data_IF_303858885015
#
_entry.id   IF_303858885015
#
_cell.length_a   1.000
_cell.length_b   1.000
_cell.length_c   1.000
_cell.angle_alpha   90.00
_cell.angle_beta   90.00
_cell.angle_gamma   90.00
#
_symmetry.space_group_name_H-M   'P 1'
#
loop_
_entity.id
_entity.type
_entity.pdbx_description
1 polymer ?
#
# COMPACT_ATOMS: atom_id res chain seq x y z
N UNK A 1 9.65 -18.97 -16.80
CA UNK A 1 10.01 -17.87 -15.91
C UNK A 1 8.58 -17.12 -15.63
N UNK A 2 7.61 -17.75 -14.47
CA UNK A 2 6.29 -17.11 -14.44
C UNK A 2 5.69 -15.86 -13.93
N UNK A 3 5.63 -14.30 -14.85
CA UNK A 3 6.00 -13.43 -14.83
C UNK A 3 4.28 -13.55 -13.07
N UNK A 4 4.80 -12.60 -12.06
CA UNK A 4 4.17 -12.63 -10.80
C UNK A 4 2.53 -11.14 -11.59
N UNK A 5 1.35 -11.77 -12.00
CA UNK A 5 0.73 -10.65 -11.86
C UNK A 5 0.17 -10.01 -10.86
N UNK A 6 1.33 -8.93 -11.14
CA UNK A 6 1.44 -7.86 -9.73
C UNK A 6 1.36 -6.32 -10.53
N UNK A 7 1.06 -5.90 -9.69
CA UNK A 7 1.61 -3.95 -10.08
C UNK A 7 2.09 -3.26 -8.59
N UNK A 8 3.14 -2.56 -9.16
CA UNK A 8 3.66 -2.06 -7.91
C UNK A 8 3.46 -0.62 -8.22
N UNK A 9 3.10 0.00 -7.27
CA UNK A 9 3.14 1.69 -7.19
C UNK A 9 3.83 2.15 -5.91
N UNK A 10 4.87 3.91 -6.37
CA UNK A 10 5.64 4.26 -5.47
C UNK A 10 5.10 5.76 -5.67
N UNK A 11 4.64 6.05 -4.99
CA UNK A 11 4.23 7.82 -4.98
C UNK A 11 5.98 8.55 -4.41
N UNK A 12 5.87 9.87 -4.95
CA UNK A 12 7.20 10.23 -4.34
C UNK A 12 6.64 11.85 -3.01
N UNK A 13 7.08 11.84 -2.05
CA UNK A 13 6.50 12.24 -1.35
C UNK A 13 6.54 14.03 -1.06
N UNK A 14 7.36 14.53 -2.01
CA UNK A 14 7.72 15.99 -2.45
C UNK A 14 7.43 15.71 -3.60
N UNK A 15 6.98 17.12 -4.17
CA UNK A 15 6.53 17.74 -4.96
C UNK A 15 7.67 18.92 -5.46
N UNK A 16 9.13 18.40 -5.49
CA UNK A 16 9.66 19.82 -6.17
C UNK A 16 9.94 19.19 -7.84
N UNK A 17 9.53 20.56 -8.28
CA UNK A 17 9.29 20.07 -9.93
C UNK A 17 10.56 19.81 -10.91
N UNK A 18 11.40 19.26 -10.31
CA UNK A 18 12.92 18.10 -10.67
C UNK A 18 12.92 16.72 -10.10
N UNK A 19 11.88 16.43 -9.21
CA UNK A 19 11.77 15.24 -8.94
C UNK A 19 10.45 14.29 -9.61
N UNK A 20 10.72 12.96 -9.91
CA UNK A 20 9.17 12.36 -10.25
C UNK A 20 8.44 12.16 -9.35
N UNK A 21 7.26 12.00 -9.87
CA UNK A 21 6.40 12.40 -8.92
C UNK A 21 5.55 10.73 -8.34
N UNK A 22 6.25 9.47 -9.18
CA UNK A 22 6.19 8.38 -8.98
C UNK A 22 6.18 7.55 -10.07
N UNK A 23 5.92 6.22 -9.53
CA UNK A 23 6.10 4.74 -10.83
C UNK A 23 5.17 3.76 -10.60
N UNK A 24 4.47 3.66 -12.11
CA UNK A 24 3.70 2.53 -11.50
C UNK A 24 4.38 1.61 -12.01
N UNK A 25 5.35 0.03 -12.02
CA UNK A 25 5.59 -0.93 -12.44
C UNK A 25 4.37 -2.07 -13.14
N UNK A 26 4.40 -2.50 -13.73
CA UNK A 26 3.47 -3.69 -14.56
C UNK A 26 4.41 -5.02 -14.38
N UNK A 27 3.91 -6.39 -13.95
CA UNK A 27 4.36 -7.35 -13.77
C UNK A 27 5.65 -7.70 -12.77
N UNK A 28 6.20 -6.28 -11.95
CA UNK A 28 7.01 -6.56 -11.30
C UNK A 28 7.11 -5.90 -9.77
N UNK A 29 8.64 -5.67 -9.09
CA UNK A 29 8.74 -4.97 -7.91
C UNK A 29 9.98 -3.84 -8.32
N UNK A 30 10.10 -3.07 -8.40
CA UNK A 30 11.18 -2.52 -8.15
C UNK A 30 11.91 -2.00 -6.65
N UNK A 31 12.97 -3.11 -6.48
CA UNK A 31 13.58 -3.20 -5.45
C UNK A 31 14.04 -1.83 -4.33
N UNK A 32 14.59 -1.09 -5.55
CA UNK A 32 15.04 -0.02 -5.43
C UNK A 32 14.37 1.12 -4.94
N UNK A 33 13.09 1.17 -4.63
CA UNK A 33 12.30 2.15 -4.33
C UNK A 33 11.76 2.06 -2.85
N UNK A 34 11.70 0.54 -2.47
CA UNK A 34 11.21 0.49 -0.57
C UNK A 34 13.00 -0.23 -0.08
N UNK A 35 12.82 -0.38 1.35
CA UNK A 35 13.59 -0.91 2.04
C UNK A 35 13.61 -2.33 3.20
N UNK A 36 13.78 -3.09 3.39
CA UNK A 36 13.35 -4.28 3.85
C UNK A 36 12.73 -5.34 3.28
N UNK A 37 12.31 -5.89 3.88
CA UNK A 37 10.97 -7.02 3.29
C UNK A 37 9.61 -6.48 2.87
N UNK A 38 9.00 -7.28 1.98
CA UNK A 38 7.40 -7.02 1.90
C UNK A 38 6.24 -8.08 3.13
N UNK A 39 5.82 -7.86 3.74
CA UNK A 39 4.45 -8.03 3.96
C UNK A 39 3.56 -8.09 3.74
N UNK A 40 2.95 -9.21 3.75
CA UNK A 40 1.85 -9.84 2.83
C UNK A 40 0.20 -9.87 3.60
N UNK A 41 -0.42 -8.92 3.34
CA UNK A 41 -1.74 -9.05 3.68
C UNK A 41 -3.04 -9.97 2.76
N UNK A 42 -3.81 -10.96 3.24
CA UNK A 42 -4.43 -11.21 2.32
C UNK A 42 -5.96 -10.22 1.90
N UNK A 43 -6.53 -10.03 0.52
CA UNK A 43 -7.69 -9.41 0.25
C UNK A 43 -8.63 -10.28 1.01
N UNK A 44 -9.73 -9.45 1.55
CA UNK A 44 -10.61 -10.02 2.36
C UNK A 44 -12.14 -9.66 1.27
N UNK A 45 -12.21 -9.01 0.74
CA UNK A 45 -13.42 -8.77 0.01
C UNK A 45 -12.96 -8.63 -1.82
N UNK A 46 -12.77 -9.51 -3.04
CA UNK A 46 -12.46 -9.24 -4.28
C UNK A 46 -12.90 -8.38 -4.99
N UNK A 47 -14.18 -7.35 -4.92
CA UNK A 47 -14.62 -6.25 -4.88
C UNK A 47 -13.52 -5.24 -4.93
N UNK A 48 -12.55 -5.33 -4.22
CA UNK A 48 -11.48 -4.02 -4.16
C UNK A 48 -10.22 -4.70 -3.85
N UNK A 49 -9.36 -3.66 -3.74
CA UNK A 49 -8.29 -3.96 -2.77
C UNK A 49 -8.52 -3.61 -1.22
N UNK A 50 -9.17 -4.77 -0.34
CA UNK A 50 -9.58 -4.58 0.37
C UNK A 50 -9.41 -5.57 1.51
N UNK A 51 -8.34 -4.76 3.02
CA UNK A 51 -7.74 -5.65 4.15
C UNK A 51 -8.39 -5.39 4.86
N UNK A 52 -7.89 -6.52 5.92
CA UNK A 52 -8.33 -6.36 7.45
C UNK A 52 -7.42 -5.21 7.93
N UNK A 53 -7.96 -4.41 8.90
CA UNK A 53 -7.35 -3.04 10.09
C UNK A 53 -7.69 -3.77 11.14
N UNK A 54 -6.18 -4.11 12.20
CA UNK A 54 -6.52 -4.86 13.33
C UNK A 54 -7.05 -3.86 14.41
N UNK A 55 -6.14 -2.42 14.65
CA UNK A 55 -6.23 -1.01 15.10
C UNK A 55 -5.55 0.36 14.36
N UNK A 56 -6.43 0.98 14.96
CA UNK A 56 -5.79 2.81 14.43
C UNK A 56 -4.92 2.95 15.61
N UNK A 57 -3.87 3.50 16.08
CA UNK A 57 -2.87 4.02 16.98
C UNK A 57 -2.64 5.22 16.94
N UNK A 58 -3.27 6.66 17.81
CA UNK A 58 -2.89 7.67 17.76
C UNK A 58 -2.13 7.79 19.41
N UNK A 59 -0.80 8.28 19.12
CA UNK A 59 0.23 8.59 20.38
C UNK A 59 0.38 7.38 20.78
N UNK A 60 0.52 5.92 20.40
CA UNK A 60 0.39 4.74 20.85
C UNK A 60 -1.05 4.35 21.36
N UNK A 61 -2.41 4.78 21.35
CA UNK A 61 -3.32 4.27 22.09
C UNK A 61 -4.09 3.81 21.24
N UNK A 62 -5.27 3.15 21.19
CA UNK A 62 -5.79 2.52 19.96
C UNK A 62 -7.02 3.48 20.41
N UNK A 63 -7.12 3.97 19.09
CA UNK A 63 -7.61 5.42 19.00
C UNK A 63 -9.36 4.98 18.47
N UNK A 64 -9.48 3.88 17.04
CA UNK A 64 -10.02 3.57 16.18
C UNK A 64 -10.06 1.86 15.88
N UNK A 65 -10.50 0.95 15.25
CA UNK A 65 -11.12 0.05 15.16
C UNK A 65 -10.45 -1.16 15.98
N UNK A 66 -11.03 -1.13 17.42
CA UNK A 66 -10.76 -2.18 18.49
C UNK A 66 -11.26 -3.43 18.24
N UNK A 67 -12.04 -3.83 17.54
CA UNK A 67 -11.79 -4.37 17.20
C UNK A 67 -12.07 -5.33 15.83
N UNK A 68 -10.42 -4.43 15.35
CA UNK A 68 -10.61 -4.48 13.74
C UNK A 68 -11.42 -3.81 12.82
N UNK A 69 -11.34 -3.76 11.63
CA UNK A 69 -12.22 -2.81 10.62
C UNK A 69 -11.58 -3.57 9.30
N UNK A 70 -12.34 -2.62 8.18
CA UNK A 70 -12.01 -2.81 6.60
C UNK A 70 -11.55 -1.37 6.33
N UNK A 71 -10.29 -1.98 5.01
CA UNK A 71 -10.03 -1.42 4.69
C UNK A 71 -9.90 -1.30 3.31
N UNK A 72 -10.18 -0.02 2.54
CA UNK A 72 -9.13 -0.54 0.90
C UNK A 72 -8.00 0.27 0.49
N UNK A 73 -7.54 -0.12 0.09
CA UNK A 73 -6.34 0.57 -0.63
C UNK A 73 -6.21 1.25 -1.88
N UNK A 74 -6.57 2.35 -2.00
CA UNK A 74 -7.16 3.55 -3.41
C UNK A 74 -6.17 4.60 -3.83
N UNK A 75 -5.29 4.20 -4.68
CA UNK A 75 -4.33 4.99 -5.19
C UNK A 75 -5.22 6.68 -5.55
N UNK A 76 -6.46 6.34 -6.13
CA UNK A 76 -7.46 7.59 -6.88
C UNK A 76 -7.39 8.77 -5.92
N UNK A 77 -7.57 8.05 -4.40
CA UNK A 77 -8.18 8.89 -3.40
C UNK A 77 -6.84 10.34 -2.50
N UNK A 78 -6.72 11.39 -2.53
CA UNK A 78 -5.63 12.13 -1.64
C UNK A 78 -6.58 13.40 -0.63
#
# INVERSE_FOLDING_TARGET
YTSIPAFNLSSARRADASESGGELLLGGIDHSLYKGSIHWVPVTEKSYWQIHLNNIKIQGRVAFCSHGCEAIVDSGTS
#
